data_IF_148311577050
#
_entry.id   IF_148311577050
#
_cell.length_a   1.000
_cell.length_b   1.000
_cell.length_c   1.000
_cell.angle_alpha   90.00
_cell.angle_beta   90.00
_cell.angle_gamma   90.00
#
_symmetry.space_group_name_H-M   'P 1'
#
loop_
_entity.id
_entity.type
_entity.pdbx_description
1 polymer ?
#
# COMPACT_ATOMS: atom_id res chain seq x y z
N UNK A 1 -19.11 23.26 -0.52
CA UNK A 1 -18.49 22.18 0.33
C UNK A 1 -16.93 22.46 0.35
N UNK A 2 -16.23 23.28 1.45
CA UNK A 2 -14.75 22.99 1.78
C UNK A 2 -13.83 22.09 1.52
N UNK A 3 -13.10 21.55 0.60
CA UNK A 3 -12.58 20.00 0.26
C UNK A 3 -11.91 19.56 1.42
N UNK A 4 -12.04 19.98 2.46
CA UNK A 4 -11.77 19.26 3.57
C UNK A 4 -12.06 19.30 4.95
N UNK A 5 -13.98 19.22 4.67
CA UNK A 5 -14.72 19.01 5.72
C UNK A 5 -14.57 16.92 5.91
N UNK A 6 -14.42 16.85 6.87
CA UNK A 6 -14.19 15.38 7.74
C UNK A 6 -15.95 14.93 7.96
N UNK A 7 -16.78 14.14 7.05
CA UNK A 7 -17.75 13.81 7.14
C UNK A 7 -17.73 12.44 8.11
N UNK A 8 -18.38 12.69 9.24
CA UNK A 8 -18.43 11.13 9.89
C UNK A 8 -19.98 10.48 9.94
N UNK A 9 -19.41 9.28 9.63
CA UNK A 9 -20.38 8.45 9.10
C UNK A 9 -20.29 7.51 10.12
N UNK A 10 -21.94 6.82 10.81
CA UNK A 10 -21.66 5.62 11.41
C UNK A 10 -21.62 4.26 11.01
N UNK A 11 -21.08 3.47 11.58
CA UNK A 11 -20.61 2.19 11.36
C UNK A 11 -21.66 1.04 10.92
N UNK A 12 -22.90 1.31 11.15
CA UNK A 12 -23.66 0.02 11.12
C UNK A 12 -24.53 0.68 9.82
N UNK A 13 -25.22 1.64 10.17
CA UNK A 13 -26.03 2.46 8.74
C UNK A 13 -25.29 3.03 7.95
N UNK A 14 -24.40 3.40 8.08
CA UNK A 14 -23.46 3.78 6.81
C UNK A 14 -24.07 5.35 6.55
N UNK A 15 -25.10 5.72 7.24
CA UNK A 15 -25.02 7.22 7.60
C UNK A 15 -24.11 8.48 7.81
N UNK A 16 -24.32 9.50 7.44
CA UNK A 16 -23.38 10.51 7.87
C UNK A 16 -24.34 11.10 9.13
N UNK A 17 -23.51 10.67 10.80
CA UNK A 17 -23.79 11.41 11.69
C UNK A 17 -23.44 12.82 12.19
N UNK A 18 -22.49 13.21 11.46
CA UNK A 18 -21.92 14.24 11.64
C UNK A 18 -20.53 15.14 10.58
N UNK A 19 -20.51 16.54 10.70
CA UNK A 19 -18.99 17.14 9.51
C UNK A 19 -19.09 17.81 10.34
N UNK A 20 -17.45 17.64 10.61
CA UNK A 20 -16.70 18.41 10.91
C UNK A 20 -15.95 19.20 9.92
N UNK A 21 -16.18 20.48 10.46
CA UNK A 21 -15.42 21.45 9.33
C UNK A 21 -14.53 21.88 9.70
N UNK A 22 -13.34 22.43 8.14
CA UNK A 22 -11.51 22.43 8.69
C UNK A 22 -11.46 23.19 9.65
N UNK A 23 -12.35 24.22 10.32
CA UNK A 23 -11.71 24.98 11.08
C UNK A 23 -12.27 24.53 11.92
N UNK A 24 -12.87 23.53 12.85
CA UNK A 24 -13.10 22.51 14.05
C UNK A 24 -12.18 21.52 14.20
N UNK A 25 -10.98 21.13 13.10
CA UNK A 25 -10.19 20.40 14.02
C UNK A 25 -8.63 21.09 13.19
N UNK A 26 -7.44 20.35 14.06
CA UNK A 26 -6.26 21.06 13.94
C UNK A 26 -5.35 19.80 13.94
N UNK A 27 -3.62 19.75 13.55
CA UNK A 27 -3.21 19.03 13.62
C UNK A 27 -2.90 17.82 12.63
N UNK A 28 -3.75 17.68 11.94
CA UNK A 28 -4.25 16.25 10.40
C UNK A 28 -3.44 15.92 9.68
N UNK A 29 -3.15 14.65 10.03
CA UNK A 29 -1.61 14.11 9.01
C UNK A 29 -2.58 12.40 8.53
N UNK A 30 -2.02 12.90 7.66
CA UNK A 30 -2.41 11.60 6.59
C UNK A 30 -1.01 10.86 5.91
N UNK A 31 -0.82 9.44 6.31
CA UNK A 31 0.43 9.00 6.27
C UNK A 31 -0.21 7.83 5.34
N UNK A 32 0.81 7.81 4.13
CA UNK A 32 0.12 6.65 3.13
C UNK A 32 1.10 6.36 2.38
N UNK A 33 1.48 4.99 1.81
CA UNK A 33 2.64 4.49 1.23
C UNK A 33 2.06 3.52 0.58
N UNK A 34 2.32 3.45 -0.60
CA UNK A 34 1.99 2.21 -1.90
C UNK A 34 2.21 1.06 -1.70
N UNK A 35 3.53 0.78 -1.52
CA UNK A 35 4.20 -0.62 -1.61
C UNK A 35 3.71 -1.35 -0.23
N UNK A 36 3.46 -0.84 0.81
CA UNK A 36 3.10 -1.63 1.65
C UNK A 36 1.67 -1.32 1.98
N UNK A 37 0.79 -0.59 0.96
CA UNK A 37 -0.71 -0.05 1.22
C UNK A 37 -1.03 0.59 2.51
N UNK A 38 0.20 1.27 3.31
CA UNK A 38 -0.39 1.89 4.53
C UNK A 38 -0.69 3.17 4.07
N UNK A 39 -2.10 3.45 4.77
CA UNK A 39 -2.76 4.71 4.97
C UNK A 39 -3.65 4.79 5.65
N UNK A 40 -3.23 5.72 6.73
CA UNK A 40 -3.16 6.55 8.08
C UNK A 40 -4.14 7.54 8.55
N UNK A 41 -4.93 7.70 9.08
CA UNK A 41 -5.39 9.79 9.00
C UNK A 41 -5.46 9.50 10.70
N UNK A 42 -5.25 11.15 11.03
CA UNK A 42 -4.81 11.26 12.50
C UNK A 42 -5.29 12.84 12.45
N UNK A 43 -6.01 13.68 13.30
CA UNK A 43 -6.18 14.84 13.62
C UNK A 43 -6.80 15.50 15.18
N UNK A 44 -6.91 16.33 15.46
CA UNK A 44 -7.29 16.89 16.98
C UNK A 44 -8.64 17.29 16.50
N UNK A 45 -9.31 17.58 17.76
CA UNK A 45 -10.63 18.42 18.13
C UNK A 45 -10.87 18.81 19.23
N UNK A 46 -11.49 19.96 19.55
CA UNK A 46 -11.85 20.02 21.08
C UNK A 46 -12.86 19.20 21.07
N UNK A 47 -12.58 18.72 22.88
CA UNK A 47 -13.49 17.88 23.49
C UNK A 47 -14.67 18.79 23.65
N UNK A 48 -15.72 17.55 24.27
CA UNK A 48 -17.16 18.02 24.82
C UNK A 48 -17.96 18.23 23.44
N UNK A 49 -17.36 18.48 22.65
CA UNK A 49 -18.84 18.81 21.22
C UNK A 49 -19.51 18.11 21.09
N UNK A 50 -20.63 18.51 20.69
CA UNK A 50 -21.50 17.45 19.91
C UNK A 50 -21.44 16.16 18.57
N UNK A 51 -20.08 16.85 18.20
CA UNK A 51 -19.56 16.10 16.83
C UNK A 51 -18.11 15.75 17.24
N UNK A 52 -17.66 15.37 18.42
CA UNK A 52 -16.61 14.92 19.33
C UNK A 52 -17.20 13.83 19.61
N UNK A 53 -18.34 13.87 20.11
CA UNK A 53 -18.96 12.88 20.53
C UNK A 53 -19.50 11.57 19.79
N UNK A 54 -19.86 12.20 18.63
CA UNK A 54 -19.51 11.30 17.40
C UNK A 54 -18.08 10.74 16.78
N UNK A 55 -17.36 10.56 17.21
CA UNK A 55 -15.77 10.44 16.90
C UNK A 55 -15.44 9.39 17.99
N UNK A 56 -16.52 8.12 17.77
CA UNK A 56 -16.61 6.84 18.55
C UNK A 56 -15.39 5.68 17.78
N UNK A 57 -14.94 4.63 18.34
CA UNK A 57 -14.34 3.25 18.06
C UNK A 57 -15.28 2.79 16.61
N UNK A 58 -14.59 2.56 15.76
CA UNK A 58 -15.65 1.79 14.58
C UNK A 58 -16.33 2.85 13.58
N UNK A 59 -16.52 4.25 13.78
CA UNK A 59 -17.30 5.27 13.00
C UNK A 59 -16.24 5.74 11.90
N UNK A 60 -16.58 5.67 10.98
CA UNK A 60 -15.85 6.05 9.49
C UNK A 60 -15.57 7.66 9.02
N UNK A 61 -14.57 8.12 9.55
CA UNK A 61 -14.12 9.07 8.72
C UNK A 61 -13.94 9.66 7.48
N UNK A 62 -15.25 9.37 6.57
CA UNK A 62 -14.82 9.72 5.07
C UNK A 62 -14.54 11.27 4.51
N UNK A 63 -13.03 11.20 4.24
CA UNK A 63 -12.37 12.79 4.06
C UNK A 63 -11.91 12.40 2.27
N UNK A 64 -12.11 13.87 1.84
CA UNK A 64 -11.74 14.16 0.17
C UNK A 64 -10.07 14.07 0.17
N UNK A 65 -9.83 13.52 -0.86
CA UNK A 65 -8.39 13.57 -1.34
C UNK A 65 -8.18 14.27 -2.55
N UNK A 66 -6.47 14.90 -2.46
CA UNK A 66 -6.06 16.06 -3.78
C UNK A 66 -7.01 15.48 -4.94
N UNK A 67 -7.22 14.27 -5.21
CA UNK A 67 -7.67 13.70 -6.64
C UNK A 67 -9.33 14.14 -7.00
N UNK A 68 -9.64 14.69 -5.84
CA UNK A 68 -11.29 14.58 -5.33
C UNK A 68 -11.63 13.26 -5.22
N UNK A 69 -11.41 12.26 -5.21
CA UNK A 69 -12.03 11.34 -4.70
C UNK A 69 -12.15 11.37 -3.14
N UNK A 70 -12.90 10.39 -2.61
CA UNK A 70 -13.03 10.27 -1.14
C UNK A 70 -12.43 9.01 -0.55
N UNK A 71 -11.98 8.54 0.09
CA UNK A 71 -11.48 7.52 1.19
C UNK A 71 -11.99 7.69 2.40
N UNK A 72 -12.10 6.25 2.99
CA UNK A 72 -13.13 6.15 4.22
C UNK A 72 -11.85 5.55 5.28
N UNK A 73 -11.94 6.28 6.57
CA UNK A 73 -10.68 5.93 7.81
C UNK A 73 -12.08 5.32 8.61
N UNK A 74 -11.79 3.77 9.16
CA UNK A 74 -12.09 3.67 10.51
C UNK A 74 -11.39 4.13 11.67
N UNK A 75 -12.26 4.57 13.06
CA UNK A 75 -11.83 5.22 13.92
C UNK A 75 -11.31 3.87 14.72
N UNK A 76 -9.89 3.79 15.15
CA UNK A 76 -9.65 2.72 15.77
C UNK A 76 -8.94 3.00 16.97
N UNK A 77 -8.56 4.13 17.31
CA UNK A 77 -8.01 4.68 18.71
C UNK A 77 -8.80 6.32 18.98
N UNK A 78 -9.19 6.88 19.90
CA UNK A 78 -8.54 7.92 20.31
C UNK A 78 -8.34 8.74 21.93
N UNK A 79 -7.49 9.53 21.74
CA UNK A 79 -7.04 10.08 23.09
C UNK A 79 -7.62 11.02 23.73
N UNK A 80 -7.99 11.80 24.34
CA UNK A 80 -8.24 13.18 25.23
C UNK A 80 -7.67 13.38 26.38
N UNK A 81 -7.65 14.49 26.36
CA UNK A 81 -6.51 15.73 27.19
C UNK A 81 -7.32 16.43 27.54
N UNK A 82 -7.71 16.54 29.13
CA UNK A 82 -8.31 17.39 29.82
C UNK A 82 -8.00 18.99 30.11
N UNK A 83 -6.56 18.78 30.14
CA UNK A 83 -5.90 19.87 30.32
C UNK A 83 -5.89 21.47 29.17
N UNK A 84 -5.57 20.63 27.95
CA UNK A 84 -6.18 21.26 26.54
C UNK A 84 -7.45 21.14 25.82
N UNK A 85 -7.98 20.72 26.79
CA UNK A 85 -9.46 19.81 26.27
C UNK A 85 -9.39 19.91 24.74
N UNK A 86 -8.89 18.55 24.32
CA UNK A 86 -8.71 18.31 23.33
C UNK A 86 -8.93 16.61 22.92
N UNK A 87 -9.53 16.44 21.79
CA UNK A 87 -9.37 14.56 21.55
C UNK A 87 -8.97 14.83 20.40
N UNK A 88 -7.68 13.74 20.50
CA UNK A 88 -6.85 13.16 19.24
C UNK A 88 -7.94 12.02 18.63
N UNK A 89 -7.71 11.96 17.60
CA UNK A 89 -8.36 10.58 16.70
C UNK A 89 -7.57 10.01 15.61
N UNK A 90 -7.72 8.42 15.74
CA UNK A 90 -6.31 8.29 15.17
C UNK A 90 -7.37 6.92 14.23
N UNK A 91 -7.44 6.95 13.03
CA UNK A 91 -8.24 6.00 12.32
C UNK A 91 -6.87 5.48 11.12
N UNK A 92 -7.32 4.17 10.95
CA UNK A 92 -6.89 3.60 9.64
C UNK A 92 -7.86 3.03 8.47
N UNK A 93 -7.03 3.14 7.24
CA UNK A 93 -8.03 2.97 5.77
C UNK A 93 -8.68 2.09 6.31
N UNK A 94 -10.42 1.93 5.49
CA UNK A 94 -11.09 1.18 5.68
C UNK A 94 -10.51 -0.57 4.82
N UNK A 95 -10.11 -0.26 3.98
CA UNK A 95 -9.82 -1.33 3.35
C UNK A 95 -8.41 -2.33 4.13
N UNK A 96 -8.16 -1.59 4.97
CA UNK A 96 -7.15 -3.05 6.18
C UNK A 96 -8.08 -3.42 6.90
N UNK A 97 -9.34 -3.31 6.98
CA UNK A 97 -10.51 -4.43 7.53
C UNK A 97 -10.73 -5.60 6.53
N UNK A 98 -9.73 -5.37 5.31
CA UNK A 98 -9.80 -6.28 4.06
C UNK A 98 -9.33 -7.85 4.39
N UNK A 99 -8.41 -7.41 5.22
CA UNK A 99 -7.17 -8.29 6.08
C UNK A 99 -8.08 -9.70 6.73
N UNK A 100 -9.22 -8.98 7.48
CA UNK A 100 -9.62 -10.12 8.16
C UNK A 100 -10.92 -10.27 7.74
N UNK A 101 -11.59 -9.99 6.28
CA UNK A 101 -13.05 -10.44 5.26
C UNK A 101 -12.92 -11.85 5.27
N UNK A 102 -11.87 -12.38 4.87
CA UNK A 102 -12.02 -13.64 4.11
C UNK A 102 -10.75 -14.21 4.26
N UNK A 103 -10.75 -15.60 4.08
CA UNK A 103 -9.70 -16.66 4.25
C UNK A 103 -9.89 -17.06 2.67
N UNK A 104 -8.80 -17.09 2.31
CA UNK A 104 -7.82 -17.88 1.17
C UNK A 104 -7.72 -19.15 0.75
N UNK A 105 -8.36 -20.18 0.46
CA UNK A 105 -7.67 -21.54 0.38
C UNK A 105 -6.34 -21.48 -0.45
N UNK A 106 -5.51 -22.43 -0.60
CA UNK A 106 -4.58 -22.94 -1.66
C UNK A 106 -5.32 -23.28 -2.64
N UNK A 107 -5.19 -22.44 -3.92
CA UNK A 107 -5.80 -22.98 -5.23
C UNK A 107 -4.65 -22.36 -6.55
N UNK A 108 -4.78 -22.99 -7.42
CA UNK A 108 -3.94 -22.61 -8.89
C UNK A 108 -5.51 -21.56 -9.63
N UNK A 109 -5.58 -20.54 -10.06
CA UNK A 109 -6.57 -19.94 -11.31
C UNK A 109 -5.61 -19.70 -12.25
N UNK A 110 -5.87 -20.40 -13.43
CA UNK A 110 -5.47 -20.23 -14.40
C UNK A 110 -5.85 -18.97 -15.58
N UNK A 111 -4.98 -18.27 -15.82
CA UNK A 111 -5.15 -17.21 -17.29
C UNK A 111 -6.54 -15.84 -16.72
N UNK A 112 -6.66 -16.02 -15.79
CA UNK A 112 -7.10 -14.84 -15.08
C UNK A 112 -6.38 -13.46 -15.34
N UNK A 113 -7.82 -12.82 -16.42
CA UNK A 113 -7.70 -10.96 -16.34
C UNK A 113 -7.42 -10.46 -14.84
N UNK A 114 -6.92 -9.67 -15.07
CA UNK A 114 -7.04 -8.84 -13.89
C UNK A 114 -8.19 -8.45 -13.35
N UNK A 115 -9.09 -8.35 -13.86
CA UNK A 115 -10.42 -8.47 -13.67
C UNK A 115 -11.40 -9.31 -12.68
N UNK A 116 -11.36 -10.42 -13.42
CA UNK A 116 -11.76 -11.45 -13.09
C UNK A 116 -11.13 -12.24 -11.44
N UNK A 117 -9.91 -11.59 -11.25
CA UNK A 117 -8.61 -11.83 -10.16
C UNK A 117 -9.39 -10.49 -9.29
N UNK A 118 -10.05 -9.39 -9.41
CA UNK A 118 -10.46 -8.63 -8.37
C UNK A 118 -11.71 -8.75 -7.90
N UNK A 119 -12.63 -9.40 -9.29
CA UNK A 119 -14.32 -9.79 -8.71
C UNK A 119 -13.89 -11.38 -7.93
N UNK A 120 -12.88 -12.20 -8.31
CA UNK A 120 -12.81 -13.20 -7.68
C UNK A 120 -12.26 -13.00 -5.60
N UNK A 121 -11.15 -11.75 -5.72
CA UNK A 121 -10.64 -11.49 -3.96
C UNK A 121 -12.11 -11.03 -3.86
N UNK A 122 -12.62 -9.94 -4.63
CA UNK A 122 -13.88 -9.32 -3.53
C UNK A 122 -15.50 -9.69 -3.42
N UNK A 123 -15.73 -10.88 -3.90
CA UNK A 123 -16.82 -11.64 -3.99
C UNK A 123 -16.79 -11.97 -1.86
N UNK A 124 -18.03 -11.67 -2.13
CA UNK A 124 -18.50 -11.79 -0.81
C UNK A 124 -18.22 -10.10 0.35
N UNK A 125 -17.79 -9.25 0.06
CA UNK A 125 -17.19 -8.27 0.68
C UNK A 125 -17.92 -6.88 -0.11
N UNK A 126 -18.14 -5.57 0.80
CA UNK A 126 -18.38 -4.94 0.37
C UNK A 126 -17.62 -3.77 -0.66
N UNK A 127 -16.79 -4.29 -0.82
CA UNK A 127 -15.90 -3.83 -1.96
C UNK A 127 -16.16 -4.23 -3.69
N UNK A 128 -15.96 -3.69 -4.75
CA UNK A 128 -16.04 -4.02 -5.51
C UNK A 128 -15.06 -3.49 -6.89
N UNK A 129 -14.76 -4.19 -7.88
CA UNK A 129 -13.86 -3.75 -8.64
C UNK A 129 -13.90 -2.34 -9.20
N UNK A 130 -13.17 -1.17 -9.50
CA UNK A 130 -13.39 -0.33 -10.01
C UNK A 130 -12.57 -0.03 -11.00
N UNK A 131 -11.88 1.17 -11.24
CA UNK A 131 -11.12 1.18 -12.46
C UNK A 131 -10.24 -0.24 -12.93
N UNK A 132 -10.09 -0.35 -14.16
CA UNK A 132 -9.08 -1.31 -14.10
C UNK A 132 -7.79 -1.22 -15.19
N UNK A 133 -6.68 -0.73 -15.28
CA UNK A 133 -6.10 -1.36 -16.43
C UNK A 133 -5.79 -2.38 -17.48
N UNK A 134 -5.97 -3.13 -19.00
CA UNK A 134 -6.34 -3.32 -19.48
C UNK A 134 -4.87 -4.28 -19.18
N UNK A 135 -4.35 -5.44 -18.80
CA UNK A 135 -3.71 -6.14 -18.37
C UNK A 135 -3.60 -7.76 -18.98
N UNK A 136 -2.74 -8.15 -19.11
CA UNK A 136 -2.34 -9.58 -19.82
C UNK A 136 -2.98 -10.57 -19.23
N UNK A 137 -3.38 -11.67 -19.29
CA UNK A 137 -3.76 -12.91 -18.74
C UNK A 137 -2.49 -13.36 -17.58
N UNK A 138 -2.98 -14.00 -16.20
CA UNK A 138 -1.84 -14.68 -15.44
C UNK A 138 -1.87 -15.80 -14.93
N UNK A 139 -1.54 -16.17 -14.34
CA UNK A 139 -2.13 -17.62 -13.42
C UNK A 139 -0.95 -17.26 -12.47
N UNK A 140 -1.75 -17.12 -11.36
CA UNK A 140 -1.23 -17.47 -9.60
C UNK A 140 -1.85 -18.19 -9.03
N UNK A 141 -0.72 -18.88 -8.44
CA UNK A 141 -0.51 -19.77 -7.41
C UNK A 141 -0.68 -19.64 -6.21
N UNK A 142 -1.31 -19.60 -5.42
CA UNK A 142 -1.90 -19.33 -4.14
C UNK A 142 -1.51 -20.59 -3.32
N UNK A 143 -0.19 -20.74 -2.75
CA UNK A 143 0.29 -22.40 -2.49
C UNK A 143 0.48 -22.35 -1.06
N UNK A 144 -0.16 -21.49 -0.01
CA UNK A 144 -0.34 -21.51 1.41
C UNK A 144 -2.25 -20.90 1.66
N UNK A 145 -2.38 -20.24 2.64
CA UNK A 145 -3.50 -19.94 3.05
C UNK A 145 -3.29 -18.15 3.14
N UNK A 146 -3.79 -17.92 2.48
CA UNK A 146 -3.97 -16.12 2.13
C UNK A 146 -5.49 -15.42 2.79
N UNK A 147 -5.00 -14.05 2.93
CA UNK A 147 -5.99 -12.91 3.36
C UNK A 147 -6.41 -12.14 2.01
N UNK A 148 -7.61 -11.43 2.12
CA UNK A 148 -8.04 -10.68 0.56
C UNK A 148 -7.01 -9.68 0.26
N UNK A 149 -6.84 -8.75 1.28
CA UNK A 149 -6.17 -8.03 1.47
C UNK A 149 -4.23 -8.43 0.64
N UNK A 150 -3.80 -9.16 1.34
CA UNK A 150 -2.48 -9.75 0.93
C UNK A 150 -2.31 -10.44 -0.63
N UNK A 151 -3.71 -10.96 -0.87
CA UNK A 151 -4.06 -11.60 -2.04
C UNK A 151 -3.90 -10.29 -3.44
N UNK A 152 -4.22 -9.27 -2.80
CA UNK A 152 -4.52 -8.26 -3.85
C UNK A 152 -3.22 -7.38 -4.06
N UNK A 153 -2.47 -7.49 -2.58
CA UNK A 153 -1.17 -7.07 -3.36
C UNK A 153 -0.13 -7.92 -4.19
N UNK A 154 -0.89 -9.20 -4.01
CA UNK A 154 0.15 -10.15 -5.00
C UNK A 154 -0.75 -10.12 -6.49
N UNK A 155 -2.19 -9.71 -6.82
CA UNK A 155 -2.31 -9.60 -7.72
C UNK A 155 -1.90 -8.09 -8.59
N UNK A 156 -1.87 -7.35 -7.77
CA UNK A 156 -0.79 -5.97 -7.98
C UNK A 156 0.16 -6.10 -8.68
N UNK A 157 1.36 -6.78 -7.92
CA UNK A 157 2.65 -6.90 -8.26
C UNK A 157 2.57 -7.66 -9.36
N UNK A 158 1.48 -9.16 -9.63
CA UNK A 158 2.07 -9.75 -11.04
C UNK A 158 1.66 -8.98 -12.01
N UNK A 159 0.35 -8.27 -12.03
CA UNK A 159 0.64 -7.49 -13.09
C UNK A 159 1.40 -5.95 -13.48
N UNK A 160 2.05 -5.88 -12.47
CA UNK A 160 3.04 -4.72 -12.43
C UNK A 160 1.79 -3.23 -12.12
N UNK A 161 1.20 -3.19 -11.33
CA UNK A 161 -0.24 -2.39 -11.11
C UNK A 161 0.08 -1.66 -10.08
N UNK A 162 -0.43 -0.60 -9.49
CA UNK A 162 -1.22 0.44 -8.27
C UNK A 162 -2.36 -0.24 -7.61
N UNK A 163 -2.38 -0.23 -6.54
CA UNK A 163 -3.75 -0.76 -5.89
C UNK A 163 -4.25 0.91 -5.57
N UNK A 164 -5.34 0.91 -5.74
CA UNK A 164 -5.85 2.41 -5.61
C UNK A 164 -7.50 2.23 -4.58
N UNK A 165 -7.48 2.28 -3.47
CA UNK A 165 -9.11 2.55 -2.49
C UNK A 165 -9.76 3.65 -2.72
N UNK A 166 -10.67 3.86 -2.99
CA UNK A 166 -12.27 4.56 -3.33
C UNK A 166 -12.98 4.48 -2.74
N UNK A 167 -13.78 5.39 -1.84
CA UNK A 167 -14.99 5.03 -1.40
C UNK A 167 -16.37 6.35 -2.45
N UNK A 168 -17.53 6.11 -2.37
CA UNK A 168 -18.43 6.77 -3.06
C UNK A 168 -19.73 6.64 -2.20
N UNK A 169 -19.94 8.39 -2.37
CA UNK A 169 -21.42 8.80 -1.26
C UNK A 169 -22.41 9.36 -2.44
N UNK A 170 -23.41 9.15 -1.91
CA UNK A 170 -24.60 10.09 -2.58
C UNK A 170 -25.79 10.58 -1.42
N UNK A 171 -25.68 11.43 -1.76
CA UNK A 171 -26.12 12.04 -0.27
C UNK A 171 -25.66 12.17 1.18
N UNK A 172 -26.19 11.49 1.99
CA UNK A 172 -26.10 11.32 3.37
C UNK A 172 -24.83 9.59 3.45
N UNK A 173 -25.30 8.91 2.46
CA UNK A 173 -24.97 7.16 2.27
C UNK A 173 -23.42 7.22 1.89
N UNK A 174 -22.81 6.15 2.14
CA UNK A 174 -21.92 5.27 1.53
C UNK A 174 -22.34 4.24 0.56
N UNK A 175 -22.58 4.29 -0.25
CA UNK A 175 -22.92 3.60 -1.60
C UNK A 175 -22.17 2.79 -2.06
N UNK A 176 -20.57 2.55 -1.97
CA UNK A 176 -20.02 2.04 -2.84
C UNK A 176 -18.76 2.09 -2.37
N UNK A 177 -17.57 1.20 -2.91
CA UNK A 177 -16.25 0.97 -1.83
C UNK A 177 -15.36 0.10 -3.51
N UNK A 178 -14.37 0.76 -3.79
CA UNK A 178 -14.18 0.60 -5.12
C UNK A 178 -12.48 0.18 -4.72
N UNK A 179 -12.14 -1.22 -5.51
CA UNK A 179 -10.59 -1.08 -5.42
C UNK A 179 -10.38 -1.46 -7.14
N UNK A 180 -9.04 0.04 -7.31
CA UNK A 180 -8.76 0.32 -8.88
C UNK A 180 -7.50 -0.42 -8.76
N UNK A 181 -7.24 -1.08 -10.34
CA UNK A 181 -5.62 -0.94 -10.47
C UNK A 181 -5.14 -0.17 -11.60
N UNK A 182 -4.28 0.46 -11.10
CA UNK A 182 -4.09 1.11 -12.38
C UNK A 182 -2.12 1.40 -12.47
N UNK A 183 -1.95 1.89 -13.48
CA UNK A 183 -0.68 1.62 -13.73
C UNK A 183 0.14 2.38 -12.67
N UNK A 184 -0.31 3.65 -12.49
CA UNK A 184 -0.01 4.49 -11.84
C UNK A 184 -0.71 5.49 -10.47
N UNK A 185 -0.61 5.30 -9.49
CA UNK A 185 -1.43 6.62 -8.81
C UNK A 185 -0.89 7.81 -8.57
N UNK A 186 -1.94 8.61 -9.47
CA UNK A 186 -1.27 9.98 -9.70
C UNK A 186 -1.02 10.31 -11.49
N UNK A 187 -0.73 11.76 -11.40
CA UNK A 187 -0.67 11.68 -12.70
C UNK A 187 0.56 13.36 -12.66
N UNK A 188 1.15 12.84 -13.69
CA UNK A 188 2.33 14.45 -14.24
C UNK A 188 1.23 15.66 -14.54
N UNK A 189 1.58 16.54 -13.42
CA UNK A 189 0.91 17.78 -13.57
C UNK A 189 1.72 18.90 -13.85
N UNK A 190 2.70 18.82 -14.42
CA UNK A 190 3.82 19.32 -15.05
C UNK A 190 4.16 20.54 -13.82
N UNK A 191 4.14 19.77 -12.38
CA UNK A 191 5.06 21.13 -11.43
C UNK A 191 6.08 19.66 -11.03
N UNK A 192 6.98 21.57 -11.35
CA UNK A 192 8.33 21.32 -10.88
C UNK A 192 8.49 21.55 -9.77
N UNK A 193 9.11 20.93 -8.83
CA UNK A 193 9.66 21.33 -7.15
C UNK A 193 10.97 21.90 -7.29
N UNK A 194 11.01 23.37 -6.75
CA UNK A 194 12.05 23.49 -6.72
C UNK A 194 12.61 24.53 -5.51
N UNK A 195 14.23 23.89 -5.23
CA UNK A 195 14.27 24.25 -3.74
C UNK A 195 14.79 25.71 -3.94
N UNK A 196 13.97 26.36 -2.47
CA UNK A 196 14.08 27.84 -2.49
C UNK A 196 13.15 28.48 -2.64
N UNK A 197 11.96 27.63 -3.24
CA UNK A 197 11.20 28.41 -4.10
C UNK A 197 9.50 27.55 -3.25
N UNK A 198 9.73 25.95 -3.73
CA UNK A 198 8.22 25.11 -3.33
C UNK A 198 8.78 24.09 -2.28
N UNK A 199 9.79 24.31 -1.95
CA UNK A 199 10.40 23.17 -1.33
C UNK A 199 10.97 23.95 -0.03
N UNK A 200 10.97 23.69 1.06
CA UNK A 200 11.94 24.26 2.35
C UNK A 200 12.93 24.02 2.80
N UNK A 201 12.84 22.27 1.93
CA UNK A 201 14.21 21.30 2.40
C UNK A 201 14.66 20.48 1.73
N UNK A 202 15.84 19.92 1.20
CA UNK A 202 16.10 18.24 0.73
C UNK A 202 16.86 17.39 1.86
N UNK A 203 15.99 16.37 2.06
CA UNK A 203 17.82 15.62 2.97
C UNK A 203 17.23 14.58 2.15
N UNK A 204 19.00 14.35 1.45
CA UNK A 204 19.21 13.02 0.68
C UNK A 204 19.67 11.89 1.75
N UNK A 205 19.37 10.99 1.77
CA UNK A 205 20.26 9.78 2.84
C UNK A 205 20.46 8.61 1.53
N UNK A 206 21.91 8.61 1.55
CA UNK A 206 22.29 7.80 0.21
C UNK A 206 22.77 6.78 1.40
N UNK A 207 22.82 5.37 0.66
CA UNK A 207 22.75 4.11 1.77
C UNK A 207 23.86 3.31 0.69
N UNK A 208 24.58 2.75 1.00
CA UNK A 208 25.67 1.75 0.13
C UNK A 208 25.91 0.44 0.62
N UNK A 209 24.92 0.31 2.30
CA UNK A 209 25.54 -1.20 2.63
C UNK A 209 24.97 -2.80 2.09
N UNK A 210 24.37 -2.26 0.89
CA UNK A 210 23.62 -3.48 0.18
C UNK A 210 24.45 -3.56 -1.24
N UNK A 211 25.63 -2.33 -1.52
CA UNK A 211 26.35 -2.42 -2.99
C UNK A 211 27.08 -3.44 -2.85
N UNK A 212 27.24 -4.30 -4.02
CA UNK A 212 27.99 -5.50 -4.50
C UNK A 212 27.80 -4.98 -5.78
N UNK A 213 29.42 -5.74 -6.43
CA UNK A 213 29.88 -5.96 -7.28
C UNK A 213 29.82 -6.91 -8.14
N UNK A 214 29.36 -8.31 -7.09
CA UNK A 214 29.47 -9.70 -7.76
C UNK A 214 28.25 -10.14 -7.41
N UNK A 215 27.35 -11.26 -8.08
CA UNK A 215 26.10 -11.60 -7.76
C UNK A 215 26.45 -13.56 -8.02
N UNK A 216 26.64 -14.42 -6.93
CA UNK A 216 27.14 -16.03 -6.41
C UNK A 216 25.55 -16.45 -7.00
N UNK A 217 25.14 -17.04 -7.97
CA UNK A 217 24.07 -17.86 -8.30
C UNK A 217 23.73 -19.07 -7.97
N UNK A 218 22.88 -19.43 -6.60
CA UNK A 218 22.88 -20.61 -6.12
C UNK A 218 21.33 -21.58 -6.50
N UNK A 219 21.35 -22.50 -7.84
CA UNK A 219 20.14 -22.83 -7.76
C UNK A 219 20.13 -23.90 -6.58
N UNK A 220 18.78 -24.87 -6.68
CA UNK A 220 18.30 -26.33 -6.32
C UNK A 220 19.60 -27.41 -5.99
N UNK A 221 19.57 -27.88 -4.36
CA UNK A 221 20.36 -29.11 -4.36
C UNK A 221 20.13 -30.22 -4.60
N UNK A 222 20.97 -30.96 -5.15
CA UNK A 222 20.64 -31.87 -5.88
C UNK A 222 21.47 -32.88 -5.35
N UNK A 223 20.44 -33.64 -4.38
CA UNK A 223 20.87 -34.99 -3.45
C UNK A 223 21.48 -36.17 -4.10
N UNK A 224 21.52 -36.67 -5.55
CA UNK A 224 21.98 -37.61 -6.30
C UNK A 224 24.11 -37.64 -6.50
N UNK A 225 24.25 -36.23 -6.57
CA UNK A 225 24.95 -35.46 -7.26
C UNK A 225 26.20 -34.98 -5.77
N UNK A 226 25.17 -34.38 -4.51
CA UNK A 226 25.98 -33.66 -3.21
C UNK A 226 26.22 -32.53 -3.90
N UNK A 227 25.97 -32.20 -4.76
CA UNK A 227 26.24 -30.84 -5.78
C UNK A 227 24.72 -29.51 -5.77
N UNK A 228 25.34 -28.59 -5.03
CA UNK A 228 24.27 -27.17 -5.39
C UNK A 228 24.38 -27.24 -7.27
N UNK A 229 22.96 -26.42 -7.90
CA UNK A 229 23.24 -26.61 -9.47
C UNK A 229 23.42 -24.72 -9.55
N UNK A 230 24.68 -24.78 -9.78
CA UNK A 230 25.32 -23.35 -10.57
C UNK A 230 25.69 -23.18 -12.15
N UNK A 231 26.19 -21.63 -12.41
CA UNK A 231 26.61 -21.28 -13.24
C UNK A 231 27.73 -21.81 -14.30
N UNK A 232 28.81 -22.54 -12.69
CA UNK A 232 29.98 -22.20 -13.04
C UNK A 232 30.73 -23.17 -14.13
N UNK A 233 30.24 -24.16 -14.45
CA UNK A 233 30.27 -25.30 -15.80
C UNK A 233 30.34 -24.56 -16.82
N UNK A 234 29.68 -23.19 -17.09
CA UNK A 234 28.83 -22.54 -18.40
C UNK A 234 29.23 -21.03 -18.41
N UNK A 235 30.28 -21.10 -17.17
CA UNK A 235 31.02 -19.45 -17.10
C UNK A 235 32.29 -19.34 -16.83
N UNK A 236 32.64 -20.38 -17.57
CA UNK A 236 34.45 -20.13 -17.34
C UNK A 236 34.87 -20.76 -15.89
N UNK A 237 34.47 -21.45 -14.84
CA UNK A 237 35.02 -21.76 -13.97
C UNK A 237 34.11 -20.73 -12.53
N UNK A 238 33.66 -19.63 -13.06
CA UNK A 238 33.24 -18.56 -12.14
C UNK A 238 31.69 -19.12 -11.62
N UNK A 239 31.87 -18.97 -10.19
CA UNK A 239 30.65 -19.21 -9.09
C UNK A 239 29.38 -17.83 -9.59
N UNK A 240 29.89 -16.51 -10.04
CA UNK A 240 29.44 -15.32 -9.77
C UNK A 240 29.22 -14.45 -11.53
N UNK A 241 28.59 -13.94 -11.67
CA UNK A 241 28.58 -12.57 -12.79
C UNK A 241 28.94 -10.97 -11.52
N UNK A 242 30.03 -10.40 -12.35
CA UNK A 242 30.45 -9.38 -12.06
C UNK A 242 30.02 -8.27 -12.95
N UNK A 243 29.91 -7.20 -12.10
CA UNK A 243 29.95 -5.76 -12.46
C UNK A 243 31.31 -4.58 -12.31
N UNK A 244 31.65 -4.68 -13.46
CA UNK A 244 33.27 -3.82 -13.68
C UNK A 244 33.29 -2.59 -13.27
N UNK A 245 32.27 -1.88 -13.39
CA UNK A 245 32.50 -0.18 -12.49
C UNK A 245 31.61 -0.44 -11.33
N UNK A 246 31.02 -1.78 -10.85
CA UNK A 246 30.29 -1.75 -9.50
C UNK A 246 31.53 -2.31 -8.61
N UNK A 247 33.04 -2.83 -9.37
CA UNK A 247 33.63 -3.53 -8.73
C UNK A 247 34.73 -1.98 -8.46
N UNK A 248 35.47 -1.62 -9.91
CA UNK A 248 35.95 -0.34 -9.42
C UNK A 248 35.54 0.62 -8.30
N UNK A 249 34.03 0.99 -8.46
CA UNK A 249 33.38 1.82 -7.58
C UNK A 249 33.36 1.60 -6.09
N UNK A 250 32.95 0.33 -5.66
CA UNK A 250 32.56 -0.35 -4.10
C UNK A 250 34.00 -0.99 -3.53
N UNK A 251 34.62 -0.89 -4.42
CA UNK A 251 35.70 -1.84 -3.46
C UNK A 251 36.98 -1.08 -3.21
N UNK A 252 37.95 -1.47 -2.46
CA UNK A 252 38.99 -0.70 -2.02
C UNK A 252 40.35 -1.46 -2.33
N UNK A 253 40.42 -2.39 -2.29
CA UNK A 253 41.54 -3.84 -2.99
C UNK A 253 41.32 -4.66 -4.42
N UNK A 254 39.99 -4.22 -5.22
CA UNK A 254 40.04 -4.86 -6.51
C UNK A 254 39.67 -6.17 -5.76
N UNK A 255 39.18 -5.90 -4.80
CA UNK A 255 38.17 -7.96 -4.58
C UNK A 255 36.71 -7.87 -4.55
N UNK A 256 36.08 -8.36 -5.23
CA UNK A 256 34.62 -8.41 -4.96
C UNK A 256 33.70 -8.07 -3.93
N UNK A 257 32.66 -7.23 -3.83
CA UNK A 257 31.40 -7.42 -3.11
C UNK A 257 30.75 -8.61 -3.08
N UNK A 258 30.77 -9.89 -2.87
CA UNK A 258 29.39 -10.96 -3.42
C UNK A 258 28.23 -10.85 -2.24
N UNK A 259 27.01 -11.28 -2.92
CA UNK A 259 26.20 -11.48 -2.61
C UNK A 259 25.64 -12.81 -3.15
N UNK A 260 24.58 -13.70 -2.43
CA UNK A 260 24.17 -15.19 -3.33
C UNK A 260 22.69 -14.39 -3.83
N UNK A 261 22.62 -14.81 -5.14
CA UNK A 261 20.97 -15.46 -5.69
C UNK A 261 20.74 -16.74 -5.34
N UNK A 262 19.38 -16.78 -4.58
CA UNK A 262 18.63 -18.19 -5.21
C UNK A 262 17.41 -18.06 -5.68
N UNK A 263 16.72 -18.82 -6.62
CA UNK A 263 15.41 -18.25 -7.37
C UNK A 263 14.58 -19.15 -6.23
N UNK A 264 13.60 -18.36 -5.84
CA UNK A 264 12.65 -18.47 -4.92
C UNK A 264 11.74 -19.88 -5.55
N UNK A 265 11.40 -20.92 -4.91
CA UNK A 265 11.10 -22.02 -5.68
C UNK A 265 9.03 -22.06 -5.16
#
# INVERSE_FOLDING_TARGET
>A
MSNNDLHIFDFKTEQIIAVIKEQDYWDDLRKWELKNNVDQFEFTVSDGTHKAAKLMQQNIILKRVRDGSFVSYVINESEQDSIDRSKKIYALSEHKKLKKAKVIKPQTLEGYTVNQWLDFALEGTKWQRGVTEYASFRTINIKEFTNLLDLLKTIASTFELEIRFRTEVKGSFIVSRYVDMVRKEGRDNGKEIVLGKDLQGIRRIENSQDAISALVGVGPFNEETGEYLTFEKINGGKLYVADADALQRWTEDGSHKYDIYSPQT
#
